data_IF_963360481748
#
_entry.id   IF_963360481748
#
_cell.length_a   1.000
_cell.length_b   1.000
_cell.length_c   1.000
_cell.angle_alpha   90.00
_cell.angle_beta   90.00
_cell.angle_gamma   90.00
#
_symmetry.space_group_name_H-M   'P 1'
#
loop_
_entity.id
_entity.type
_entity.pdbx_description
1 polymer ?
#
# COMPACT_ATOMS: atom_id res chain seq x y z
N UNK A 1 -2.10 -3.71 22.75
CA UNK A 1 -3.14 -2.84 22.04
C UNK A 1 -3.50 -2.54 20.75
N UNK A 2 -2.23 -1.94 20.16
CA UNK A 2 -2.21 -1.41 18.79
C UNK A 2 -1.78 -2.99 18.03
N UNK A 3 -0.99 -4.14 18.54
CA UNK A 3 -0.47 -5.08 17.92
C UNK A 3 -1.58 -5.96 17.84
N UNK A 4 -2.47 -5.73 19.15
CA UNK A 4 -3.65 -6.98 19.13
C UNK A 4 -4.65 -7.52 17.67
N UNK A 5 -5.07 -6.01 17.28
CA UNK A 5 -5.64 -5.65 16.45
C UNK A 5 -5.18 -5.68 15.11
N UNK A 6 -3.62 -5.36 15.30
CA UNK A 6 -3.14 -5.72 14.09
C UNK A 6 -2.91 -7.65 13.55
N UNK A 7 -2.78 -7.65 14.61
CA UNK A 7 -3.09 -9.45 14.50
C UNK A 7 -4.06 -10.15 14.00
N UNK A 8 -4.88 -9.45 13.87
CA UNK A 8 -6.55 -9.44 13.12
C UNK A 8 -6.55 -9.07 12.07
N UNK A 9 -6.22 -7.57 11.85
CA UNK A 9 -5.92 -7.24 10.94
C UNK A 9 -4.75 -6.00 10.35
N UNK A 10 -4.17 -6.87 9.48
CA UNK A 10 -2.59 -6.49 9.66
C UNK A 10 -2.27 -5.00 8.87
N UNK A 11 -3.24 -5.03 8.04
CA UNK A 11 -3.47 -3.64 7.36
C UNK A 11 -3.74 -2.38 7.23
N UNK A 12 -4.36 -2.39 9.10
CA UNK A 12 -5.36 -1.37 8.96
C UNK A 12 -4.77 0.05 9.54
N UNK A 13 -5.10 1.11 8.42
CA UNK A 13 -4.39 2.22 8.57
C UNK A 13 -5.61 2.81 10.27
N UNK A 14 -4.41 3.96 10.35
CA UNK A 14 -4.69 4.60 11.86
C UNK A 14 -5.54 5.50 12.20
N UNK A 15 -5.89 5.70 11.16
CA UNK A 15 -7.45 6.22 11.14
C UNK A 15 -8.76 5.46 11.87
N UNK A 16 -8.85 4.15 11.46
CA UNK A 16 -9.73 2.78 11.67
C UNK A 16 -8.92 2.47 13.26
N UNK A 17 -7.86 2.18 13.17
CA UNK A 17 -7.20 2.17 14.58
C UNK A 17 -7.77 2.51 15.72
N UNK A 18 -7.40 4.13 15.39
CA UNK A 18 -8.09 5.28 16.22
C UNK A 18 -9.46 4.88 16.86
N UNK A 19 -10.25 4.67 16.00
CA UNK A 19 -12.04 4.58 15.92
C UNK A 19 -11.98 3.22 17.10
N UNK A 20 -11.75 2.06 16.69
CA UNK A 20 -11.76 0.77 17.55
C UNK A 20 -10.69 1.28 18.55
N UNK A 21 -9.97 1.59 19.25
CA UNK A 21 -9.59 2.10 20.29
C UNK A 21 -9.84 2.96 20.63
N UNK A 22 -10.67 4.05 20.37
CA UNK A 22 -11.29 5.12 21.11
C UNK A 22 -12.32 4.30 22.28
N UNK A 23 -13.40 3.51 22.28
CA UNK A 23 -13.59 3.38 23.76
C UNK A 23 -12.59 2.59 24.89
N UNK A 24 -11.79 1.90 24.53
CA UNK A 24 -10.45 1.32 25.36
C UNK A 24 -9.75 2.57 26.08
N UNK A 25 -9.47 3.26 25.24
CA UNK A 25 -8.53 4.49 25.38
C UNK A 25 -9.79 5.41 26.54
N UNK A 26 -10.59 5.71 26.24
CA UNK A 26 -11.96 6.07 27.24
C UNK A 26 -11.95 5.56 28.81
N UNK A 27 -11.83 4.55 28.58
CA UNK A 27 -11.93 3.24 29.96
C UNK A 27 -10.90 3.79 30.51
N UNK A 28 -9.91 3.77 30.02
CA UNK A 28 -8.23 4.08 30.37
C UNK A 28 -8.14 5.28 31.03
N UNK A 29 -9.13 6.28 30.81
CA UNK A 29 -8.72 7.77 30.73
C UNK A 29 -7.75 8.58 30.32
N UNK A 30 -7.55 7.26 29.08
CA UNK A 30 -6.16 8.26 28.42
C UNK A 30 -6.82 9.47 27.00
N UNK A 31 -6.31 10.72 27.50
CA UNK A 31 -6.57 11.77 26.42
C UNK A 31 -5.61 11.25 25.48
N UNK A 32 -5.65 10.55 24.46
CA UNK A 32 -5.04 10.54 23.07
C UNK A 32 -6.23 10.89 22.03
N UNK A 33 -5.64 12.10 21.33
CA UNK A 33 -6.60 12.60 20.10
C UNK A 33 -5.99 11.63 18.72
N UNK A 34 -6.55 11.82 17.83
CA UNK A 34 -6.38 11.25 16.22
C UNK A 34 -5.03 11.56 15.77
N UNK A 35 -4.65 12.78 15.95
CA UNK A 35 -3.18 13.29 15.88
C UNK A 35 -2.16 12.90 16.83
N UNK A 36 -2.32 13.08 17.38
CA UNK A 36 -1.11 12.07 18.99
C UNK A 36 -0.96 10.90 18.85
N UNK A 37 -2.07 10.13 18.64
CA UNK A 37 -1.92 8.79 17.86
C UNK A 37 -1.05 8.73 16.60
N UNK A 38 -1.19 9.47 15.72
CA UNK A 38 -0.24 9.40 14.43
C UNK A 38 1.15 10.23 15.01
N UNK A 39 1.39 10.44 15.64
CA UNK A 39 2.62 11.15 16.40
C UNK A 39 3.45 10.30 16.98
N UNK A 40 2.59 9.31 17.88
CA UNK A 40 2.90 8.17 18.89
C UNK A 40 3.58 6.93 18.01
N UNK A 41 2.70 6.90 17.15
CA UNK A 41 3.04 5.31 16.20
C UNK A 41 3.80 6.05 14.90
N UNK A 42 4.15 7.29 14.89
CA UNK A 42 5.44 7.94 13.79
C UNK A 42 6.61 7.75 14.59
N UNK A 43 6.68 7.97 16.37
CA UNK A 43 7.93 7.81 16.83
C UNK A 43 8.31 6.22 17.39
N UNK A 44 7.58 5.57 17.09
CA UNK A 44 7.47 3.53 17.53
C UNK A 44 7.60 3.00 15.95
N UNK A 45 7.84 3.54 15.30
CA UNK A 45 8.16 3.03 13.79
C UNK A 45 6.86 1.76 13.57
N UNK A 46 5.37 2.14 13.89
CA UNK A 46 4.07 1.71 13.41
C UNK A 46 3.32 2.13 13.05
N UNK A 47 4.13 2.79 12.02
CA UNK A 47 3.19 3.96 10.77
C UNK A 47 3.02 2.60 9.57
N UNK A 48 2.34 1.94 9.11
CA UNK A 48 1.85 1.14 8.01
C UNK A 48 2.16 1.84 6.30
N UNK A 49 3.90 1.33 6.32
CA UNK A 49 3.87 1.87 4.75
C UNK A 49 3.55 1.70 3.42
N UNK A 50 2.82 2.28 2.83
CA UNK A 50 2.51 1.73 1.58
C UNK A 50 3.33 1.32 0.32
N UNK A 51 4.10 0.11 0.64
CA UNK A 51 4.96 -0.58 -0.57
C UNK A 51 4.46 -0.42 -2.06
N UNK A 52 4.97 0.56 -2.73
CA UNK A 52 5.09 1.04 -3.93
C UNK A 52 5.16 -0.75 -4.57
N UNK A 53 4.55 -1.23 -5.15
CA UNK A 53 5.08 -2.62 -5.89
C UNK A 53 5.02 -2.09 -7.74
N UNK A 54 5.85 -1.86 -8.73
CA UNK A 54 6.35 -1.39 -9.71
C UNK A 54 6.88 -2.90 -10.92
N UNK A 55 5.91 -3.95 -10.81
CA UNK A 55 5.65 -4.80 -11.40
C UNK A 55 5.65 -5.16 -12.64
N UNK A 56 6.79 -4.25 -13.71
CA UNK A 56 6.58 -4.19 -14.95
C UNK A 56 6.50 -4.76 -16.21
N UNK A 57 4.67 -6.14 -15.97
CA UNK A 57 4.49 -6.99 -16.85
C UNK A 57 4.76 -7.18 -18.29
N UNK A 58 5.00 -5.66 -18.52
CA UNK A 58 5.29 -5.66 -20.47
C UNK A 58 5.93 -4.41 -20.51
N UNK A 59 6.94 -4.15 -21.48
CA UNK A 59 8.05 -3.26 -22.29
C UNK A 59 6.67 -2.30 -22.51
N UNK A 60 5.80 -2.09 -22.44
CA UNK A 60 4.59 -0.68 -23.10
C UNK A 60 4.96 0.30 -23.09
N UNK A 61 6.42 0.84 -23.32
CA UNK A 61 6.74 2.39 -23.84
C UNK A 61 7.57 2.56 -25.28
N UNK A 62 6.95 0.69 -26.02
CA UNK A 62 6.95 1.76 -27.48
C UNK A 62 5.56 2.03 -27.93
N UNK A 63 5.76 3.39 -28.58
CA UNK A 63 4.80 3.60 -29.50
C UNK A 63 4.08 3.33 -30.81
N UNK A 64 4.59 2.56 -31.43
CA UNK A 64 4.95 1.83 -32.92
C UNK A 64 5.09 0.40 -32.50
N UNK A 65 5.03 -0.62 -32.96
CA UNK A 65 5.03 -1.89 -33.55
C UNK A 65 5.72 -2.30 -34.66
N UNK A 66 7.36 -2.47 -34.53
CA UNK A 66 7.83 -3.22 -35.76
C UNK A 66 7.56 -3.99 -36.48
N UNK A 67 7.33 -5.16 -37.55
CA UNK A 67 6.94 -6.33 -38.32
C UNK A 67 7.54 -6.42 -39.18
N UNK A 68 8.90 -6.81 -38.77
CA UNK A 68 9.91 -7.86 -40.15
C UNK A 68 9.01 -8.08 -41.09
N UNK A 69 9.48 -7.72 -42.40
CA UNK A 69 8.66 -7.88 -43.91
C UNK A 69 9.01 -9.29 -44.18
N UNK A 70 7.82 -10.33 -44.12
CA UNK A 70 7.83 -11.47 -44.29
C UNK A 70 8.35 -12.36 -46.14
N UNK A 71 7.54 -11.01 -46.82
CA UNK A 71 7.87 -11.07 -48.38
C UNK A 71 8.96 -10.79 -48.81
N UNK A 72 10.32 -10.62 -47.82
CA UNK A 72 11.42 -10.05 -48.46
C UNK A 72 12.35 -11.16 -48.73
N UNK A 73 11.86 -12.83 -48.89
CA UNK A 73 12.54 -13.84 -49.07
C UNK A 73 11.27 -14.53 -50.26
N UNK A 74 10.36 -14.48 -50.96
CA UNK A 74 9.39 -14.59 -51.72
C UNK A 74 9.56 -14.39 -53.35
N UNK A 75 9.86 -15.25 -53.67
CA UNK A 75 9.45 -14.86 -55.61
C UNK A 75 8.79 -15.18 -55.66
N UNK A 76 7.50 -14.42 -56.19
CA UNK A 76 6.21 -14.53 -56.40
C UNK A 76 6.15 -14.87 -58.12
N UNK A 77 6.18 -16.59 -58.46
CA UNK A 77 6.10 -17.01 -60.11
C UNK A 77 4.68 -16.54 -60.11
#
# INVERSE_FOLDING_TARGET
MVHSIRRLMPRLGTRKLYYLMKPKLEESGIKLGRDGLFEYLRANRLLIQPKKSYTKTTYSKHWMKKHPNLFQELDVA
#
